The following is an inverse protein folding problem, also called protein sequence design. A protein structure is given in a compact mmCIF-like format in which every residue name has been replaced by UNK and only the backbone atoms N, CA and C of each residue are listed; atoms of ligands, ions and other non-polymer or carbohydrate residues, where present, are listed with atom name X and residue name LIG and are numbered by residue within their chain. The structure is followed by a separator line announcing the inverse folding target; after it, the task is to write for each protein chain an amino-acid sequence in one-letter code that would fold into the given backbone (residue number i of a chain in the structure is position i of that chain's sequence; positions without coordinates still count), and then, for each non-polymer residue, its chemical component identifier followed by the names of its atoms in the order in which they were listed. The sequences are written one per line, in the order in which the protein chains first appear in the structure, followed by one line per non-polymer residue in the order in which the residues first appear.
data_IF_657310737529
#
_entry.id   IF_657310737529
#
_cell.length_a   1.000
_cell.length_b   1.000
_cell.length_c   1.000
_cell.angle_alpha   90.00
_cell.angle_beta   90.00
_cell.angle_gamma   90.00
#
_symmetry.space_group_name_H-M   'P 1'
#
loop_
_entity.id
_entity.type
_entity.pdbx_description
1 polymer ?
#
# COMPACT_ATOMS: atom_id res chain seq x y z
N UNK A 1 -46.30 -14.11 -6.78
CA UNK A 1 -46.52 -14.21 -8.05
C UNK A 1 -47.06 -13.16 -8.89
N UNK A 2 -45.95 -12.47 -9.75
CA UNK A 2 -46.43 -11.30 -10.53
C UNK A 2 -45.88 -11.81 -11.50
N UNK A 3 -46.61 -12.29 -12.67
CA UNK A 3 -46.22 -12.49 -14.10
C UNK A 3 -46.10 -10.79 -15.17
N UNK A 4 -45.01 -10.67 -15.42
CA UNK A 4 -44.87 -9.41 -15.98
C UNK A 4 -44.35 -9.93 -17.31
N UNK A 5 -44.85 -9.71 -18.68
CA UNK A 5 -44.00 -9.31 -19.77
C UNK A 5 -42.76 -8.54 -19.95
N UNK A 6 -41.67 -9.46 -20.93
CA UNK A 6 -40.27 -8.45 -21.50
C UNK A 6 -40.82 -6.78 -21.03
N UNK A 7 -41.52 -6.82 -22.11
CA UNK A 7 -41.81 -5.36 -22.92
C UNK A 7 -42.38 -4.32 -21.66
N UNK A 8 -43.20 -5.21 -20.03
CA UNK A 8 -43.63 -4.19 -18.75
C UNK A 8 -42.10 -4.02 -18.28
N UNK A 9 -41.26 -5.33 -18.23
CA UNK A 9 -40.34 -5.67 -17.30
C UNK A 9 -39.09 -4.38 -17.98
N UNK A 10 -38.93 -4.29 -19.02
CA UNK A 10 -37.99 -3.05 -20.11
C UNK A 10 -38.27 -1.49 -19.57
N UNK A 11 -39.69 -1.66 -19.47
CA UNK A 11 -40.24 -0.13 -19.55
C UNK A 11 -39.81 0.35 -17.77
N UNK A 12 -40.01 -0.52 -16.70
CA UNK A 12 -39.63 -0.49 -15.45
C UNK A 12 -38.49 -0.41 -15.12
N UNK A 13 -37.43 -1.12 -15.97
CA UNK A 13 -35.65 -0.93 -15.33
C UNK A 13 -35.05 -0.01 -16.62
N UNK A 14 -36.34 0.82 -17.56
CA UNK A 14 -35.97 1.85 -18.62
C UNK A 14 -34.78 1.01 -19.62
N UNK A 15 -34.79 0.20 -19.63
CA UNK A 15 -33.52 -0.58 -20.79
C UNK A 15 -34.88 -0.79 -22.04
N UNK A 16 -33.87 -1.02 -22.92
CA UNK A 16 -34.26 -1.10 -24.14
C UNK A 16 -34.73 -2.52 -24.59
N UNK A 17 -36.20 -3.04 -24.98
CA UNK A 17 -36.36 -4.44 -25.12
C UNK A 17 -35.77 -5.16 -25.52
N UNK A 18 -35.08 -5.01 -26.62
CA UNK A 18 -34.06 -6.19 -27.41
C UNK A 18 -32.89 -6.43 -26.42
N UNK A 19 -32.15 -5.23 -25.57
CA UNK A 19 -31.39 -5.57 -24.54
C UNK A 19 -31.95 -6.60 -23.72
N UNK A 20 -32.80 -6.39 -23.49
CA UNK A 20 -33.56 -7.54 -22.38
C UNK A 20 -33.75 -8.76 -22.82
N UNK A 21 -33.86 -9.29 -23.71
CA UNK A 21 -34.14 -10.01 -24.82
C UNK A 21 -33.07 -10.87 -24.68
N UNK A 22 -31.64 -10.26 -25.11
CA UNK A 22 -30.41 -10.55 -25.13
C UNK A 22 -29.85 -11.19 -23.94
N UNK A 23 -30.11 -10.35 -22.96
CA UNK A 23 -29.60 -10.45 -21.59
C UNK A 23 -30.52 -11.93 -21.24
N UNK A 24 -31.77 -12.04 -21.17
CA UNK A 24 -32.46 -13.13 -20.76
C UNK A 24 -31.89 -14.48 -21.60
N UNK A 25 -31.95 -14.51 -23.03
CA UNK A 25 -31.49 -15.54 -23.54
C UNK A 25 -29.69 -16.34 -23.24
N UNK A 26 -28.92 -14.84 -22.76
CA UNK A 26 -27.49 -15.32 -22.21
C UNK A 26 -27.69 -15.81 -20.80
N UNK A 27 -28.97 -15.90 -20.04
CA UNK A 27 -29.09 -16.14 -18.78
C UNK A 27 -29.67 -17.94 -19.29
N UNK A 28 -29.54 -18.08 -20.20
CA UNK A 28 -30.43 -19.52 -20.36
C UNK A 28 -31.76 -19.34 -20.68
N UNK A 29 -32.26 -18.18 -20.99
CA UNK A 29 -33.95 -17.81 -20.89
C UNK A 29 -34.00 -17.41 -22.30
N UNK A 30 -34.52 -17.85 -23.51
CA UNK A 30 -35.08 -17.86 -24.69
C UNK A 30 -36.74 -16.99 -24.63
N UNK A 31 -36.89 -15.72 -24.46
CA UNK A 31 -38.12 -15.01 -24.95
C UNK A 31 -38.46 -14.03 -25.23
N UNK A 32 -39.19 -13.81 -26.08
CA UNK A 32 -39.78 -12.61 -27.17
C UNK A 32 -39.95 -11.46 -26.22
N UNK A 33 -40.53 -10.69 -26.57
CA UNK A 33 -41.11 -9.65 -26.52
C UNK A 33 -42.50 -9.61 -25.79
N UNK A 34 -43.29 -10.65 -26.09
CA UNK A 34 -44.69 -10.48 -25.47
C UNK A 34 -44.84 -11.53 -24.44
N UNK A 35 -43.18 -12.28 -24.42
CA UNK A 35 -43.58 -13.49 -23.36
C UNK A 35 -43.60 -13.26 -21.90
N UNK A 36 -44.25 -13.52 -21.06
CA UNK A 36 -43.83 -13.54 -19.56
C UNK A 36 -42.91 -13.65 -18.74
N UNK A 37 -42.10 -13.11 -18.28
CA UNK A 37 -41.54 -13.28 -17.25
C UNK A 37 -41.46 -13.84 -15.66
N UNK A 38 -41.44 -15.08 -15.58
CA UNK A 38 -41.24 -15.74 -13.98
C UNK A 38 -40.31 -14.71 -12.87
N UNK A 39 -40.62 -15.07 -12.10
CA UNK A 39 -39.88 -14.73 -10.42
C UNK A 39 -38.18 -15.30 -10.82
N UNK A 40 -38.41 -17.07 -11.49
CA UNK A 40 -37.26 -17.83 -11.10
C UNK A 40 -36.19 -16.81 -12.33
N UNK A 41 -36.82 -16.48 -13.36
CA UNK A 41 -36.09 -16.25 -14.29
C UNK A 41 -35.43 -14.81 -14.73
N UNK A 42 -36.53 -14.03 -14.03
CA UNK A 42 -36.01 -12.21 -12.75
C UNK A 42 -34.49 -12.89 -12.08
N UNK A 43 -34.06 -14.16 -11.18
CA UNK A 43 -33.25 -14.36 -10.45
C UNK A 43 -32.40 -14.34 -11.11
N UNK A 44 -32.53 -15.91 -12.07
CA UNK A 44 -31.28 -16.24 -13.07
C UNK A 44 -31.12 -15.06 -13.69
N UNK A 45 -31.67 -14.23 -14.34
CA UNK A 45 -30.97 -12.76 -14.85
C UNK A 45 -30.12 -12.01 -13.84
N UNK A 46 -30.78 -11.54 -12.78
CA UNK A 46 -29.93 -10.69 -12.01
C UNK A 46 -28.79 -11.75 -11.80
N UNK A 47 -28.35 -12.99 -11.18
CA UNK A 47 -27.59 -13.62 -11.34
C UNK A 47 -26.40 -13.69 -12.42
N UNK A 48 -26.87 -13.70 -13.59
CA UNK A 48 -25.94 -13.65 -14.61
C UNK A 48 -25.78 -12.02 -14.45
N UNK A 49 -26.04 -10.83 -14.59
CA UNK A 49 -25.83 -10.00 -13.98
C UNK A 49 -24.87 -9.26 -13.27
N UNK A 50 -24.80 -10.06 -12.50
CA UNK A 50 -23.64 -10.11 -11.32
C UNK A 50 -22.66 -10.21 -11.51
N UNK A 51 -22.68 -11.40 -12.18
CA UNK A 51 -21.26 -12.36 -12.59
C UNK A 51 -21.24 -11.48 -13.83
N UNK A 52 -21.48 -10.76 -14.53
CA UNK A 52 -21.01 -10.02 -15.55
C UNK A 52 -20.23 -8.59 -15.16
N UNK A 53 -21.08 -8.34 -14.25
CA UNK A 53 -20.35 -7.03 -13.21
C UNK A 53 -19.75 -7.16 -12.30
N UNK A 54 -19.03 -8.39 -11.91
CA UNK A 54 -18.35 -8.61 -11.06
C UNK A 54 -18.79 -8.47 -9.73
N UNK A 55 -20.13 -7.93 -9.48
CA UNK A 55 -20.58 -8.19 -8.09
C UNK A 55 -20.75 -9.64 -7.59
N UNK A 56 -19.91 -10.50 -7.64
CA UNK A 56 -19.83 -11.50 -6.69
C UNK A 56 -19.35 -10.84 -5.36
N UNK A 57 -20.65 -10.86 -4.91
CA UNK A 57 -19.78 -9.93 -3.24
C UNK A 57 -19.72 -10.62 -2.34
N UNK A 58 -18.73 -11.91 -2.70
CA UNK A 58 -17.86 -12.24 -1.59
C UNK A 58 -16.16 -11.99 -2.79
N UNK A 59 -16.03 -11.74 -3.73
CA UNK A 59 -14.57 -11.67 -4.34
C UNK A 59 -14.87 -10.32 -5.26
N UNK A 60 -14.71 -9.13 -4.96
CA UNK A 60 -14.49 -7.78 -5.53
C UNK A 60 -13.39 -7.64 -6.69
N UNK A 61 -13.54 -6.59 -7.37
CA UNK A 61 -12.24 -6.57 -8.29
C UNK A 61 -11.03 -7.10 -8.29
N UNK A 62 -10.83 -7.55 -9.38
CA UNK A 62 -9.02 -8.18 -9.01
C UNK A 62 -7.95 -7.53 -9.31
N UNK A 63 -8.30 -6.22 -9.42
CA UNK A 63 -7.59 -4.71 -9.86
C UNK A 63 -8.62 -3.73 -9.90
N UNK A 64 -7.71 -2.77 -8.15
CA UNK A 64 -8.52 -1.45 -8.10
C UNK A 64 -7.34 -0.45 -8.20
N UNK A 65 -7.09 0.74 -9.21
CA UNK A 65 -6.60 1.90 -8.84
C UNK A 65 -7.04 2.95 -8.12
N UNK A 66 -6.53 3.35 -6.98
CA UNK A 66 -6.96 3.98 -6.52
C UNK A 66 -6.00 5.90 -7.11
N UNK A 67 -6.84 6.37 -7.68
CA UNK A 67 -6.38 7.85 -8.18
C UNK A 67 -6.30 8.84 -6.80
N UNK A 68 -4.93 9.27 -6.47
CA UNK A 68 -5.14 10.34 -5.71
C UNK A 68 -4.98 11.45 -6.23
N UNK A 69 -5.19 13.09 -6.05
CA UNK A 69 -4.55 14.42 -6.00
C UNK A 69 -4.26 15.16 -5.12
N UNK A 70 -3.06 15.17 -4.96
CA UNK A 70 -2.63 16.41 -4.10
C UNK A 70 -2.08 17.66 -4.95
N UNK A 71 -3.15 18.55 -4.63
CA UNK A 71 -2.80 20.01 -4.75
C UNK A 71 -1.75 20.66 -4.15
N UNK A 72 -0.62 21.14 -3.92
CA UNK A 72 0.22 22.23 -3.28
C UNK A 72 0.74 23.39 -4.03
N UNK A 73 0.46 24.30 -3.86
CA UNK A 73 0.88 26.06 -4.56
C UNK A 73 2.27 26.19 -4.11
N UNK A 74 3.04 26.67 -5.59
CA UNK A 74 4.65 26.58 -5.38
C UNK A 74 4.54 28.49 -5.62
N UNK A 75 5.28 28.82 -4.86
CA UNK A 75 5.19 30.09 -4.73
C UNK A 75 6.83 30.52 -5.39
N UNK A 76 6.60 31.28 -6.71
CA UNK A 76 7.89 31.64 -7.37
C UNK A 76 8.75 33.00 -6.66
N UNK A 77 9.91 33.04 -6.07
CA UNK A 77 9.72 34.19 -6.16
C UNK A 77 10.18 34.56 -4.48
N UNK A 78 10.53 35.59 -4.15
CA UNK A 78 10.99 36.52 -2.52
C UNK A 78 10.12 37.78 -2.47
N UNK A 79 9.59 38.27 -1.40
CA UNK A 79 8.70 39.25 -1.09
C UNK A 79 7.75 39.55 -2.07
N UNK A 80 6.97 40.50 -2.35
CA UNK A 80 5.68 41.43 -2.85
C UNK A 80 5.57 40.93 -4.12
N UNK A 81 6.34 40.11 -4.65
CA UNK A 81 6.33 40.25 -6.33
C UNK A 81 6.14 38.63 -6.58
N UNK A 82 6.22 37.76 -5.46
CA UNK A 82 6.47 36.65 -6.15
C UNK A 82 4.96 36.25 -6.70
N UNK A 83 4.74 34.70 -7.77
CA UNK A 83 4.10 34.53 -8.73
C UNK A 83 3.79 33.25 -7.80
N UNK A 84 2.56 32.73 -7.04
CA UNK A 84 1.61 31.54 -6.98
C UNK A 84 1.76 30.39 -8.45
N UNK A 85 1.92 29.01 -8.66
CA UNK A 85 1.79 28.46 -9.49
C UNK A 85 1.02 26.89 -8.48
N UNK A 86 -0.17 26.81 -9.21
CA UNK A 86 -0.74 25.62 -8.54
C UNK A 86 -0.30 24.11 -9.15
N UNK A 87 0.16 23.27 -8.59
CA UNK A 87 0.57 22.18 -8.85
C UNK A 87 0.06 21.02 -8.23
N UNK A 88 -0.69 20.52 -9.40
CA UNK A 88 -1.39 19.02 -8.94
C UNK A 88 -0.27 17.83 -9.21
N UNK A 89 0.22 16.60 -8.34
CA UNK A 89 -0.08 15.43 -8.35
C UNK A 89 -0.83 14.71 -8.64
N UNK A 90 -0.73 13.76 -9.60
CA UNK A 90 -1.51 12.85 -9.83
C UNK A 90 -0.76 11.44 -9.33
N UNK A 91 -1.23 10.90 -8.50
CA UNK A 91 -0.73 9.25 -7.95
C UNK A 91 -1.81 8.44 -8.12
N UNK A 92 -1.43 7.52 -9.12
CA UNK A 92 -1.99 6.11 -9.02
C UNK A 92 -1.27 4.97 -8.01
N UNK A 93 -2.42 3.89 -7.16
CA UNK A 93 -1.75 3.13 -6.43
C UNK A 93 -2.89 1.82 -6.91
N UNK A 94 -2.22 1.12 -8.00
CA UNK A 94 -2.71 -0.16 -8.17
C UNK A 94 -2.99 -1.22 -6.79
N UNK A 95 -4.06 -1.45 -6.60
CA UNK A 95 -3.65 -2.98 -5.66
C UNK A 95 -4.65 -3.88 -6.69
N UNK A 96 -3.56 -4.84 -6.04
CA UNK A 96 -4.57 -6.31 -6.78
C UNK A 96 -4.79 -7.18 -5.33
N UNK A 97 -5.95 -7.58 -5.52
CA UNK A 97 -6.08 -8.65 -4.81
C UNK A 97 -5.71 -10.17 -5.36
N UNK A 98 -4.00 -10.56 -4.43
CA UNK A 98 -3.04 -11.48 -4.93
C UNK A 98 -4.34 -13.14 -3.71
N UNK A 99 -3.85 -13.78 -4.57
CA UNK A 99 -4.29 -14.87 -4.27
C UNK A 99 -3.63 -15.59 -2.70
N UNK A 100 -3.80 -15.71 -1.62
CA UNK A 100 -3.67 -16.38 -0.19
C UNK A 100 -2.59 -17.29 -0.39
N UNK A 101 -2.20 -17.81 -1.63
CA UNK A 101 -0.81 -18.68 -1.54
C UNK A 101 0.50 -17.06 -1.79
N UNK A 102 -0.47 -16.84 -2.44
CA UNK A 102 0.79 -15.22 -2.86
C UNK A 102 1.10 -14.84 -1.88
N UNK A 103 -0.12 -14.05 -1.18
CA UNK A 103 -0.07 -13.03 0.02
C UNK A 103 0.66 -13.86 1.28
N UNK A 104 0.49 -15.17 1.34
CA UNK A 104 1.11 -15.69 2.59
C UNK A 104 2.75 -15.93 2.37
N UNK A 105 3.06 -16.12 1.20
CA UNK A 105 4.85 -16.00 0.58
C UNK A 105 5.46 -15.15 0.66
N UNK A 106 4.54 -13.77 0.45
CA UNK A 106 4.82 -12.37 0.77
C UNK A 106 5.25 -11.86 2.41
N UNK A 107 4.21 -12.52 2.82
CA UNK A 107 4.19 -12.16 4.71
C UNK A 107 5.80 -12.97 5.18
N UNK A 108 5.69 -14.21 4.63
CA UNK A 108 6.77 -15.28 4.70
C UNK A 108 7.99 -14.31 4.82
N UNK A 109 8.09 -13.48 3.21
CA UNK A 109 8.83 -13.21 2.66
C UNK A 109 9.72 -11.60 3.33
N UNK A 110 8.63 -10.62 3.54
CA UNK A 110 8.81 -9.71 4.67
C UNK A 110 9.19 -10.19 6.18
N UNK A 111 8.77 -11.27 6.37
CA UNK A 111 9.30 -11.63 7.84
C UNK A 111 10.58 -12.19 8.21
N UNK A 112 11.38 -12.53 6.73
CA UNK A 112 12.42 -13.43 6.85
C UNK A 112 13.62 -11.41 6.73
N UNK A 113 13.03 -10.77 5.99
CA UNK A 113 13.66 -9.42 5.65
C UNK A 113 13.48 -8.77 6.80
N UNK A 114 12.92 -8.56 7.38
CA UNK A 114 12.40 -7.89 8.81
C UNK A 114 13.60 -8.64 9.80
N UNK A 115 13.36 -10.31 10.40
CA UNK A 115 14.68 -10.63 10.92
C UNK A 115 15.85 -10.53 10.69
N UNK A 116 16.04 -10.16 9.30
CA UNK A 116 17.80 -10.12 8.87
C UNK A 116 18.21 -8.31 8.91
N UNK A 117 16.85 -7.63 9.04
CA UNK A 117 17.53 -6.31 9.80
C UNK A 117 17.43 -5.83 10.85
N UNK A 118 16.58 -6.95 11.71
CA UNK A 118 16.83 -7.07 13.25
C UNK A 118 18.50 -7.36 13.40
N UNK A 119 18.77 -8.79 13.05
CA UNK A 119 19.71 -9.34 13.29
C UNK A 119 20.95 -7.95 12.89
N UNK A 120 20.98 -7.76 11.95
CA UNK A 120 21.70 -6.56 11.24
C UNK A 120 22.29 -5.15 11.95
N UNK A 121 21.16 -4.88 13.11
CA UNK A 121 20.97 -4.08 13.58
C UNK A 121 21.84 -4.56 14.87
N UNK A 122 21.08 -5.46 15.78
CA UNK A 122 22.26 -6.04 16.80
C UNK A 122 23.65 -6.11 16.37
N UNK A 123 24.34 -6.44 15.38
CA UNK A 123 25.36 -6.79 15.27
C UNK A 123 26.37 -5.31 14.56
N UNK A 124 25.49 -4.44 14.16
CA UNK A 124 26.08 -3.19 14.87
C UNK A 124 26.40 -2.41 15.56
N UNK A 125 25.05 -2.51 16.62
CA UNK A 125 25.10 -2.24 18.27
C UNK A 125 26.30 -2.81 19.20
N UNK A 126 26.45 -4.01 18.74
CA UNK A 126 27.37 -4.46 19.29
C UNK A 126 28.77 -4.24 19.50
N UNK A 127 29.23 -4.23 17.83
CA UNK A 127 30.39 -3.41 17.34
C UNK A 127 30.56 -2.09 17.79
N UNK A 128 29.40 -1.07 17.66
CA UNK A 128 29.81 -0.18 18.57
C UNK A 128 30.03 0.06 19.78
N UNK A 129 29.44 -1.04 20.86
CA UNK A 129 29.88 -1.15 22.07
C UNK A 129 30.93 -1.43 22.24
N UNK A 130 31.81 -2.20 21.37
CA UNK A 130 33.23 -3.13 21.72
C UNK A 130 34.11 -2.08 21.35
N UNK A 131 33.79 -0.96 20.08
CA UNK A 131 34.77 0.00 19.62
C UNK A 131 34.74 1.19 20.83
N UNK A 132 33.45 1.86 21.40
CA UNK A 132 33.70 2.70 22.76
C UNK A 132 34.14 1.90 23.50
N UNK A 133 33.92 0.69 23.89
CA UNK A 133 35.14 0.45 24.87
C UNK A 133 36.48 0.30 24.96
N UNK A 134 36.95 -0.42 23.79
CA UNK A 134 38.30 0.04 23.38
C UNK A 134 38.93 1.14 23.62
N UNK A 135 37.73 2.70 22.87
CA UNK A 135 38.40 4.18 22.83
C UNK A 135 38.54 4.28 24.14
N UNK A 136 37.63 3.74 25.25
CA UNK A 136 37.58 4.51 26.49
C UNK A 136 38.58 4.04 27.17
N UNK A 137 39.18 2.44 26.81
CA UNK A 137 40.57 1.80 27.47
C UNK A 137 42.16 2.39 27.09
N UNK A 138 41.83 2.63 25.99
CA UNK A 138 43.37 3.41 25.25
C UNK A 138 43.15 5.30 25.85
N UNK A 139 42.38 5.76 25.60
CA UNK A 139 41.94 6.79 26.43
C UNK A 139 42.58 7.19 27.77
N UNK A 140 42.53 5.96 28.45
CA UNK A 140 42.80 5.92 30.40
C UNK A 140 43.84 5.80 30.22
N UNK A 141 44.68 4.60 29.41
CA UNK A 141 45.89 4.28 29.08
C UNK A 141 46.68 5.54 28.55
N UNK A 142 46.42 6.29 28.11
CA UNK A 142 46.92 7.85 27.56
C UNK A 142 47.11 8.75 27.82
N UNK A 143 45.73 8.67 28.97
CA UNK A 143 45.59 9.86 30.00
C UNK A 143 46.97 9.24 31.55
N UNK A 144 46.98 7.97 31.56
CA UNK A 144 47.88 7.62 32.89
C UNK A 144 49.37 7.64 32.11
N UNK A 145 49.79 7.46 30.86
CA UNK A 145 51.07 7.88 30.61
C UNK A 145 51.57 9.21 30.50
N UNK A 146 50.33 9.86 30.09
CA UNK A 146 51.03 11.64 30.34
C UNK A 146 50.94 12.00 31.82
N UNK A 147 50.27 11.66 32.81
CA UNK A 147 50.08 11.87 33.72
C UNK A 147 51.38 11.63 34.50
N UNK A 148 51.85 10.42 34.51
CA UNK A 148 53.35 10.01 35.10
C UNK A 148 54.64 10.59 34.31
N UNK A 149 54.50 11.00 33.14
CA UNK A 149 55.48 11.24 32.28
C UNK A 149 55.21 13.06 32.56
N UNK A 150 54.34 13.93 32.97
CA UNK A 150 54.24 14.87 33.65
C UNK A 150 54.89 15.03 35.25
N UNK A 151 54.54 14.35 35.97
CA UNK A 151 55.29 14.05 37.22
C UNK A 151 56.51 13.74 37.00
N UNK A 152 57.05 13.46 36.60
CA UNK A 152 58.50 12.81 36.42
C UNK A 152 59.23 13.93 35.52
N UNK A 153 58.50 14.86 34.71
CA UNK A 153 58.93 16.66 34.19
C UNK A 153 59.35 17.20 35.90
N UNK A 154 58.11 17.27 36.39
CA UNK A 154 58.30 18.50 37.40
C UNK A 154 59.31 17.66 38.60
N UNK A 155 59.17 16.56 38.52
CA UNK A 155 60.62 15.78 39.73
C UNK A 155 61.66 16.09 38.76
N UNK A 156 62.22 16.18 37.83
CA UNK A 156 63.44 16.33 37.29
C UNK A 156 63.63 18.16 37.36
N UNK A 157 63.00 18.77 37.07
CA UNK A 157 62.62 20.15 37.27
C UNK A 157 63.09 20.59 38.38
N UNK A 158 62.66 20.16 39.47
CA UNK A 158 62.94 20.23 40.71
C UNK A 158 64.46 19.89 41.57
N UNK A 159 65.16 19.03 40.89
CA UNK A 159 66.24 18.42 41.49
C UNK A 159 67.41 19.19 40.41
N UNK A 160 67.21 20.13 39.51
CA UNK A 160 68.33 21.03 38.67
C UNK A 160 68.08 22.17 39.16
N UNK A 161 67.51 22.49 40.19
CA UNK A 161 67.20 23.69 41.46
C UNK A 161 67.89 23.95 42.56
#
# INVERSE_FOLDING_TARGET
MSNTTVAELAQEIGTPVDRLVSQLADSGVNKSATDSVSQDEKEALLDHLKKQHGDDSTAGPLKMTLNRKSKSTLTMGHGSKAKSVNVEVRKKRTYVKRSEVEEQQQAEAEAKVAAEAEIAAQAAAEAKAIADAKEAENGKAVAAAKAEAEAERKAAAKAEA
#
